data_IF_850482386819
#
_entry.id   IF_850482386819
#
_cell.length_a   1.000
_cell.length_b   1.000
_cell.length_c   1.000
_cell.angle_alpha   90.00
_cell.angle_beta   90.00
_cell.angle_gamma   90.00
#
_symmetry.space_group_name_H-M   'P 1'
#
loop_
_entity.id
_entity.type
_entity.pdbx_description
1 polymer ?
#
# COMPACT_ATOMS: atom_id res chain seq x y z
N UNK A 1 78.64 42.19 39.16
CA UNK A 1 79.07 41.98 37.32
C UNK A 1 78.03 40.82 36.48
N UNK A 2 77.43 41.68 35.87
CA UNK A 2 77.28 41.76 34.30
C UNK A 2 76.43 40.41 33.84
N UNK A 3 75.21 40.81 33.92
CA UNK A 3 74.44 40.05 32.45
C UNK A 3 74.74 39.06 31.65
N UNK A 4 73.56 38.52 31.40
CA UNK A 4 73.25 37.93 29.95
C UNK A 4 71.86 36.98 30.58
N UNK A 5 70.15 37.55 30.01
CA UNK A 5 69.62 37.57 29.01
C UNK A 5 68.66 35.85 28.78
N UNK A 6 67.66 36.31 28.45
CA UNK A 6 66.18 36.17 27.56
C UNK A 6 66.37 34.63 27.14
N UNK A 7 65.28 33.54 27.34
CA UNK A 7 63.80 34.15 26.45
C UNK A 7 62.99 32.94 27.31
N UNK A 8 61.70 33.57 27.41
CA UNK A 8 60.07 32.50 27.22
C UNK A 8 59.33 33.14 26.40
N UNK A 9 59.37 32.60 25.58
CA UNK A 9 58.35 32.82 24.32
C UNK A 9 56.95 32.65 24.99
N UNK A 10 56.07 32.99 25.47
CA UNK A 10 54.77 32.57 25.46
C UNK A 10 54.49 33.34 24.28
N UNK A 11 53.95 31.82 23.68
CA UNK A 11 52.67 32.02 22.14
C UNK A 11 51.36 32.18 23.26
N UNK A 12 50.80 33.22 22.90
CA UNK A 12 49.55 33.09 22.88
C UNK A 12 48.71 32.37 21.69
N UNK A 13 48.04 31.03 21.99
CA UNK A 13 47.67 30.77 20.98
C UNK A 13 45.98 31.32 21.72
N UNK A 14 45.48 31.94 20.29
CA UNK A 14 44.59 32.89 20.27
C UNK A 14 43.61 31.54 19.56
N UNK A 15 43.06 30.54 20.13
CA UNK A 15 42.03 29.85 19.40
C UNK A 15 40.79 30.55 19.49
N UNK A 16 40.25 31.53 18.60
CA UNK A 16 39.08 31.64 18.00
C UNK A 16 38.50 30.19 18.38
N UNK A 17 37.43 30.55 19.41
CA UNK A 17 36.06 29.50 19.44
C UNK A 17 35.56 29.91 18.29
N UNK A 18 35.14 29.58 17.52
CA UNK A 18 34.21 29.19 16.40
C UNK A 18 33.26 28.11 16.98
N UNK A 19 32.35 29.32 18.21
CA UNK A 19 31.23 28.34 18.90
C UNK A 19 30.28 28.46 17.37
N UNK A 20 30.06 27.30 16.72
CA UNK A 20 29.34 27.21 15.80
C UNK A 20 28.02 27.12 16.63
N UNK A 21 27.09 28.14 16.67
CA UNK A 21 26.10 28.60 17.08
C UNK A 21 24.87 27.14 16.23
N UNK A 22 24.96 25.96 16.68
CA UNK A 22 23.62 25.38 16.79
C UNK A 22 22.38 26.10 16.64
N UNK A 23 21.89 25.77 15.23
CA UNK A 23 20.61 26.62 14.93
C UNK A 23 19.98 26.51 16.12
N UNK A 24 19.24 27.61 16.85
CA UNK A 24 18.07 26.69 18.04
C UNK A 24 16.95 26.20 17.06
N UNK A 25 16.80 25.23 17.93
CA UNK A 25 15.62 24.15 17.19
C UNK A 25 14.41 24.75 17.50
N UNK A 26 13.42 24.48 17.34
CA UNK A 26 12.01 24.87 17.92
C UNK A 26 11.63 24.33 19.05
N UNK A 27 11.30 25.23 20.12
CA UNK A 27 10.31 24.14 21.10
C UNK A 27 8.63 23.97 21.44
N UNK A 28 8.08 24.47 19.84
CA UNK A 28 6.84 24.16 19.78
C UNK A 28 6.45 22.99 18.85
N UNK A 29 5.11 22.44 19.05
CA UNK A 29 5.29 20.78 19.03
C UNK A 29 4.24 21.38 17.35
N UNK A 30 4.65 20.30 16.53
CA UNK A 30 3.25 20.26 15.79
C UNK A 30 1.97 20.40 15.89
N UNK A 31 0.84 20.80 14.95
CA UNK A 31 -0.19 20.89 15.58
C UNK A 31 -1.33 19.91 14.34
N UNK A 32 -2.14 18.92 15.26
CA UNK A 32 -2.23 17.88 14.50
C UNK A 32 -4.01 17.55 14.70
N UNK A 33 -4.77 17.74 14.01
CA UNK A 33 -6.22 17.58 14.23
C UNK A 33 -7.31 16.98 13.26
N UNK A 34 -8.28 16.07 13.01
CA UNK A 34 -9.03 15.36 12.29
C UNK A 34 -9.66 16.85 11.49
N UNK A 35 -10.01 16.53 10.10
CA UNK A 35 -10.66 17.50 9.59
C UNK A 35 -12.23 17.25 10.10
N UNK A 36 -13.18 18.09 10.14
CA UNK A 36 -14.86 18.52 10.37
C UNK A 36 -15.58 18.50 9.56
N UNK A 37 -15.27 18.59 8.44
CA UNK A 37 -15.97 18.68 7.36
C UNK A 37 -16.81 17.97 6.91
N UNK A 38 -17.87 18.21 6.23
CA UNK A 38 -18.76 17.04 5.95
C UNK A 38 -18.40 16.10 4.71
N UNK A 39 -18.54 14.81 5.32
CA UNK A 39 -17.95 13.48 4.83
C UNK A 39 -16.63 13.21 4.85
N UNK A 40 -16.13 13.62 6.15
CA UNK A 40 -15.12 12.93 6.86
C UNK A 40 -15.11 12.46 8.41
N UNK A 41 -15.16 11.24 8.77
CA UNK A 41 -15.14 11.01 10.70
C UNK A 41 -13.73 11.76 11.08
N UNK A 42 -14.27 11.86 12.65
CA UNK A 42 -13.58 12.44 13.33
C UNK A 42 -13.28 12.28 14.75
N UNK A 43 -14.38 11.31 15.06
CA UNK A 43 -14.59 11.06 16.31
C UNK A 43 -14.55 9.16 16.54
N UNK A 44 -14.80 8.55 17.17
CA UNK A 44 -14.79 7.15 17.54
C UNK A 44 -16.20 6.72 16.99
N UNK A 45 -16.36 5.55 16.14
CA UNK A 45 -17.21 4.93 15.58
C UNK A 45 -17.94 3.82 15.58
N UNK A 46 -18.93 2.64 15.81
CA UNK A 46 -19.37 1.62 15.55
C UNK A 46 -20.05 1.58 13.90
N UNK A 47 -19.25 0.62 13.34
CA UNK A 47 -19.34 0.38 11.61
C UNK A 47 -19.33 -1.16 12.05
N UNK A 48 -20.61 -1.35 11.10
CA UNK A 48 -20.74 -3.00 10.02
C UNK A 48 -19.23 -3.41 9.91
N UNK A 49 -19.01 -4.88 9.62
CA UNK A 49 -18.19 -5.17 8.27
C UNK A 49 -18.13 -4.91 7.41
N UNK A 50 -17.40 -4.32 6.61
CA UNK A 50 -17.25 -3.83 5.80
C UNK A 50 -17.43 -2.33 5.14
N UNK A 51 -17.94 -1.88 5.92
CA UNK A 51 -18.54 -0.51 6.30
C UNK A 51 -16.91 0.48 6.32
N UNK A 52 -17.27 1.40 5.06
CA UNK A 52 -16.65 2.88 4.64
C UNK A 52 -16.45 4.33 5.35
N UNK A 53 -15.78 4.24 5.98
CA UNK A 53 -15.34 5.84 5.98
C UNK A 53 -14.21 6.53 5.78
N UNK A 54 -14.09 7.74 5.22
CA UNK A 54 -13.14 8.30 5.21
C UNK A 54 -12.70 9.14 6.23
N UNK A 55 -11.71 9.43 6.63
CA UNK A 55 -10.94 9.89 7.34
C UNK A 55 -9.81 11.35 6.75
N UNK A 56 -9.53 12.51 7.74
CA UNK A 56 -9.00 13.58 6.93
C UNK A 56 -8.06 14.21 8.07
N UNK A 57 -6.97 14.38 7.42
CA UNK A 57 -5.80 14.61 9.44
C UNK A 57 -5.72 15.82 8.28
N UNK A 58 -5.32 17.07 9.03
CA UNK A 58 -4.43 18.16 8.88
C UNK A 58 -3.54 18.09 9.95
N UNK A 59 -2.13 18.89 9.50
CA UNK A 59 -1.46 18.45 10.68
C UNK A 59 -0.78 20.37 9.97
N UNK A 60 -0.20 20.92 11.07
CA UNK A 60 0.41 22.77 10.46
C UNK A 60 1.72 22.74 11.54
N UNK A 61 2.63 23.65 11.32
CA UNK A 61 3.39 24.01 11.91
C UNK A 61 3.30 24.72 12.95
N UNK A 62 3.40 25.04 14.16
CA UNK A 62 3.09 25.99 15.16
C UNK A 62 4.29 27.29 14.86
N UNK A 63 4.93 27.24 14.50
CA UNK A 63 6.27 28.13 14.40
C UNK A 63 6.59 28.48 13.34
N UNK A 64 6.67 27.37 12.45
CA UNK A 64 6.86 27.34 10.76
C UNK A 64 8.14 26.67 10.64
N UNK A 65 8.84 25.86 11.65
CA UNK A 65 9.05 24.59 11.36
C UNK A 65 8.90 23.77 10.55
N UNK A 66 9.30 23.00 9.81
CA UNK A 66 8.65 21.79 8.50
C UNK A 66 8.35 20.52 9.32
N UNK A 67 7.20 20.17 9.28
CA UNK A 67 7.07 18.80 9.84
C UNK A 67 8.01 18.07 9.07
N UNK A 68 8.73 16.94 9.65
CA UNK A 68 9.83 15.49 9.11
C UNK A 68 8.99 14.72 8.77
N UNK A 69 8.22 14.20 9.54
CA UNK A 69 7.44 13.25 9.68
C UNK A 69 6.06 12.96 9.83
N UNK A 70 5.58 12.13 8.78
CA UNK A 70 3.92 11.94 9.26
C UNK A 70 3.75 9.80 9.51
N UNK A 71 3.43 9.90 10.27
CA UNK A 71 3.62 8.57 10.49
C UNK A 71 2.06 7.72 10.61
N UNK A 72 1.19 6.82 10.47
CA UNK A 72 0.27 6.23 10.36
C UNK A 72 0.47 4.71 10.82
N UNK A 73 -0.15 4.14 12.13
CA UNK A 73 -0.18 3.14 12.75
C UNK A 73 -1.61 2.68 13.07
N UNK A 74 -1.85 1.45 12.69
CA UNK A 74 -2.98 0.83 12.57
C UNK A 74 -2.85 -0.46 13.50
N UNK A 75 -3.96 -0.53 14.47
CA UNK A 75 -3.88 -1.47 15.43
C UNK A 75 -5.38 -2.57 15.68
N UNK A 76 -5.37 -3.93 15.57
CA UNK A 76 -6.57 -4.30 15.24
C UNK A 76 -6.76 -5.93 16.18
N UNK A 77 -6.64 -6.02 17.10
CA UNK A 77 -6.12 -6.82 18.58
C UNK A 77 -4.80 -6.84 18.32
N UNK A 78 -3.47 -8.33 17.65
CA UNK A 78 -2.33 -8.31 18.23
C UNK A 78 -1.37 -7.47 17.09
N UNK A 79 -2.22 -7.91 15.80
CA UNK A 79 -1.93 -7.14 14.64
C UNK A 79 -1.66 -5.90 14.34
N UNK A 80 -0.15 -5.30 14.07
CA UNK A 80 0.00 -3.90 13.81
C UNK A 80 0.66 -3.88 12.24
N UNK A 81 0.36 -2.53 11.74
CA UNK A 81 0.93 -1.83 10.72
C UNK A 81 1.48 -0.20 11.20
N UNK A 82 2.58 -0.26 10.39
CA UNK A 82 3.42 1.15 10.72
C UNK A 82 3.91 2.03 9.51
N UNK A 83 2.97 3.46 8.64
CA UNK A 83 3.94 3.50 7.67
C UNK A 83 4.23 4.83 7.80
N UNK A 84 6.00 5.06 7.51
CA UNK A 84 6.30 6.35 7.83
C UNK A 84 6.22 6.70 6.53
N UNK A 85 6.17 8.39 6.42
CA UNK A 85 5.70 9.54 5.24
C UNK A 85 6.97 10.55 5.49
N UNK A 86 8.32 10.03 4.95
CA UNK A 86 9.28 11.41 5.26
C UNK A 86 8.31 12.58 4.42
N UNK A 87 8.57 13.72 5.38
CA UNK A 87 8.20 15.04 5.02
C UNK A 87 9.01 16.34 5.03
N UNK A 88 8.63 17.47 4.14
CA UNK A 88 9.54 19.04 4.23
C UNK A 88 8.68 20.28 3.74
N UNK A 89 7.35 20.29 4.94
CA UNK A 89 6.39 21.02 4.72
C UNK A 89 5.98 21.48 5.86
N UNK A 90 5.69 22.58 6.10
CA UNK A 90 4.68 23.33 7.06
C UNK A 90 3.53 22.74 7.23
N UNK A 91 2.86 22.45 6.30
CA UNK A 91 1.33 21.82 6.39
C UNK A 91 1.21 19.99 5.94
N UNK A 92 0.12 19.71 6.13
CA UNK A 92 0.31 18.28 5.98
C UNK A 92 -1.40 18.24 5.16
N UNK A 93 -2.03 18.33 4.48
CA UNK A 93 -3.48 17.41 4.32
C UNK A 93 -3.70 16.11 3.44
N UNK A 94 -3.73 15.55 4.50
CA UNK A 94 -3.73 13.39 3.90
C UNK A 94 -5.72 13.21 4.49
N UNK A 95 -5.77 12.24 3.47
CA UNK A 95 -6.92 11.81 3.16
C UNK A 95 -7.11 10.43 3.45
N UNK A 96 -7.95 9.46 4.14
CA UNK A 96 -7.60 8.09 3.64
C UNK A 96 -8.95 7.47 3.70
N UNK A 97 -9.24 6.83 3.04
CA UNK A 97 -10.87 5.62 3.32
C UNK A 97 -9.68 4.46 3.80
N UNK A 98 -11.10 4.12 4.92
CA UNK A 98 -10.77 3.03 5.88
C UNK A 98 -11.96 2.16 5.71
N UNK A 99 -11.52 0.30 5.83
CA UNK A 99 -12.90 -0.35 6.00
C UNK A 99 -12.90 -1.02 6.91
N UNK A 100 -13.80 -1.00 7.41
CA UNK A 100 -14.04 -1.76 8.52
C UNK A 100 -14.03 -3.28 8.72
N UNK A 101 -12.29 -3.70 9.19
CA UNK A 101 -12.12 -5.71 8.97
C UNK A 101 -12.75 -6.43 10.26
N UNK A 102 -12.02 -7.20 10.74
CA UNK A 102 -12.63 -8.15 11.50
C UNK A 102 -13.03 -7.97 12.80
N UNK A 103 -11.94 -7.29 13.75
CA UNK A 103 -11.41 -7.59 15.04
C UNK A 103 -12.60 -6.70 15.64
N UNK A 104 -12.79 -6.38 16.82
CA UNK A 104 -13.77 -5.99 17.28
C UNK A 104 -13.51 -4.61 17.72
N UNK A 105 -12.10 -4.20 17.84
CA UNK A 105 -11.49 -3.45 17.88
C UNK A 105 -10.57 -2.20 16.70
N UNK A 106 -10.77 -1.91 16.14
CA UNK A 106 -9.51 -1.02 15.25
C UNK A 106 -9.03 -0.02 15.53
N UNK A 107 -7.83 0.50 15.99
CA UNK A 107 -7.32 1.75 16.34
C UNK A 107 -6.44 2.54 15.36
N UNK A 108 -6.29 3.63 14.60
CA UNK A 108 -6.08 4.16 13.89
C UNK A 108 -5.30 5.38 14.67
N UNK A 109 -3.72 5.54 14.75
CA UNK A 109 -2.94 6.33 15.07
C UNK A 109 -2.36 7.36 14.16
N UNK A 110 -2.19 8.36 14.12
CA UNK A 110 -1.78 9.63 13.95
C UNK A 110 -0.79 10.65 14.29
N UNK A 111 0.07 10.24 13.53
CA UNK A 111 1.36 11.16 14.45
C UNK A 111 2.15 12.24 13.75
N UNK A 112 2.68 13.15 14.00
CA UNK A 112 3.84 13.92 13.12
C UNK A 112 4.79 14.32 14.14
N UNK A 113 5.35 15.00 13.11
CA UNK A 113 7.02 15.59 13.51
C UNK A 113 7.44 16.32 13.01
N UNK A 114 8.07 17.73 13.89
CA UNK A 114 9.19 18.18 13.08
C UNK A 114 10.48 18.33 12.93
N UNK A 115 10.99 19.34 12.80
CA UNK A 115 12.10 18.83 12.47
C UNK A 115 13.53 19.11 13.93
N UNK A 116 12.77 20.08 15.32
CA UNK A 116 13.20 19.87 16.50
C UNK A 116 13.16 18.02 16.97
N UNK A 117 12.38 17.61 16.32
CA UNK A 117 11.57 16.23 17.10
C UNK A 117 10.79 15.81 18.09
N UNK A 118 10.05 17.25 17.85
CA UNK A 118 8.59 17.43 18.95
C UNK A 118 7.82 16.90 18.19
N UNK A 119 6.70 16.07 19.02
CA UNK A 119 5.79 14.85 18.37
C UNK A 119 4.49 15.26 19.04
N UNK A 120 3.34 15.09 17.96
CA UNK A 120 1.62 15.10 18.34
C UNK A 120 1.32 13.96 17.67
N UNK A 121 0.39 13.46 18.72
CA UNK A 121 -1.05 12.46 17.90
C UNK A 121 -2.22 12.58 17.91
N UNK A 122 -2.71 11.87 16.95
CA UNK A 122 -4.24 12.13 17.54
C UNK A 122 -4.65 10.73 16.71
N UNK A 123 -5.85 10.18 17.20
CA UNK A 123 -6.27 8.87 17.08
C UNK A 123 -7.73 8.76 17.10
N UNK A 124 -8.54 7.39 16.71
CA UNK A 124 -9.65 7.46 16.26
C UNK A 124 -9.92 5.61 16.58
N UNK A 125 -10.92 5.00 17.46
CA UNK A 125 -11.47 3.64 17.48
C UNK A 125 -12.16 3.72 16.69
N UNK A 126 -12.23 2.80 15.89
CA UNK A 126 -13.38 1.54 15.07
C UNK A 126 -13.61 0.67 16.03
N UNK A 127 -15.50 0.76 16.05
CA UNK A 127 -15.87 -0.72 17.12
C UNK A 127 -16.54 -1.32 16.14
N UNK A 128 -16.58 -3.21 16.19
CA UNK A 128 -17.33 -3.87 15.05
C UNK A 128 -19.09 -3.42 15.71
N UNK A 129 -19.79 -3.72 14.93
CA UNK A 129 -21.42 -3.56 15.40
C UNK A 129 -21.60 -5.14 15.60
N UNK A 130 -22.38 -5.30 16.43
CA UNK A 130 -22.74 -6.78 17.00
C UNK A 130 -23.55 -7.41 16.03
N UNK A 131 -24.08 -6.75 15.01
CA UNK A 131 -24.87 -7.00 13.94
C UNK A 131 -24.19 -7.55 12.58
N UNK A 132 -23.04 -7.53 12.84
CA UNK A 132 -22.40 -7.60 11.47
C UNK A 132 -22.07 -9.18 11.14
N UNK A 133 -22.69 -9.36 9.94
CA UNK A 133 -23.01 -10.86 9.18
C UNK A 133 -21.62 -10.87 8.33
N UNK A 134 -21.29 -12.21 7.96
CA UNK A 134 -20.30 -12.63 6.99
C UNK A 134 -21.19 -12.72 5.82
N UNK A 135 -21.12 -12.01 4.47
CA UNK A 135 -21.53 -11.93 3.26
C UNK A 135 -20.94 -12.98 2.15
N UNK A 136 -22.23 -13.49 1.29
CA UNK A 136 -21.74 -14.05 0.47
C UNK A 136 -20.44 -13.12 -0.52
N UNK A 137 -19.31 -14.43 -1.24
CA UNK A 137 -18.90 -14.08 -1.77
C UNK A 137 -18.69 -14.17 -3.44
N UNK A 138 -18.69 -13.42 -3.96
CA UNK A 138 -18.34 -13.50 -5.84
C UNK A 138 -17.58 -14.87 -5.98
N UNK A 139 -17.77 -15.63 -6.95
CA UNK A 139 -16.68 -16.97 -7.31
C UNK A 139 -16.91 -17.19 -8.35
N UNK A 140 -15.61 -17.01 -8.96
CA UNK A 140 -15.24 -17.25 -10.60
C UNK A 140 -14.01 -18.51 -10.69
N UNK A 141 -15.06 -19.06 -11.14
CA UNK A 141 -14.18 -20.89 -10.94
C UNK A 141 -12.83 -20.88 -11.65
N UNK A 142 -12.81 -20.69 -13.29
CA UNK A 142 -11.89 -20.08 -14.01
C UNK A 142 -11.52 -18.85 -14.83
N UNK A 143 -10.60 -18.54 -14.55
CA UNK A 143 -10.10 -17.45 -15.54
C UNK A 143 -8.89 -18.01 -16.03
N UNK A 144 -8.68 -18.10 -17.19
CA UNK A 144 -7.23 -18.46 -18.68
C UNK A 144 -7.10 -16.49 -18.71
N UNK A 145 -5.40 -16.62 -18.68
CA UNK A 145 -4.73 -15.62 -19.15
C UNK A 145 -3.79 -16.16 -19.81
N UNK A 146 -3.67 -15.87 -20.75
CA UNK A 146 -2.32 -16.08 -22.02
C UNK A 146 -0.89 -14.69 -21.39
N UNK A 147 -0.23 -15.85 -21.79
CA UNK A 147 1.44 -14.60 -21.25
C UNK A 147 1.65 -13.75 -22.89
N UNK A 148 2.30 -12.93 -23.09
CA UNK A 148 2.40 -11.72 -24.05
C UNK A 148 2.57 -12.03 -25.81
N UNK A 149 2.62 -13.39 -25.87
CA UNK A 149 2.75 -13.94 -26.83
C UNK A 149 1.95 -15.41 -27.16
N UNK A 150 0.63 -15.51 -26.12
CA UNK A 150 -0.94 -16.48 -26.62
C UNK A 150 -1.44 -15.55 -27.70
N UNK A 151 -2.28 -16.56 -28.83
CA UNK A 151 -3.19 -16.35 -29.29
C UNK A 151 -4.41 -16.36 -29.06
N UNK A 152 -4.54 -17.61 -28.10
CA UNK A 152 -5.98 -17.96 -28.01
C UNK A 152 -6.34 -17.78 -26.28
N UNK A 153 -5.66 -16.70 -25.98
CA UNK A 153 -6.30 -16.17 -24.47
C UNK A 153 -5.72 -15.15 -24.29
N UNK A 154 -6.85 -13.56 -23.69
CA UNK A 154 -6.01 -12.63 -23.31
C UNK A 154 -5.39 -12.78 -21.82
N UNK A 155 -4.69 -11.04 -22.37
CA UNK A 155 -3.43 -11.22 -20.89
C UNK A 155 -4.00 -10.71 -20.08
N UNK A 156 -4.99 -9.86 -19.81
CA UNK A 156 -5.91 -8.92 -18.99
C UNK A 156 -6.86 -9.03 -18.28
N UNK A 157 -7.09 -8.85 -17.32
CA UNK A 157 -8.50 -9.49 -16.20
C UNK A 157 -9.24 -7.95 -15.80
N UNK A 158 -10.57 -7.58 -16.11
CA UNK A 158 -11.19 -6.70 -15.24
C UNK A 158 -12.23 -7.31 -14.39
N UNK A 159 -11.62 -6.71 -12.52
CA UNK A 159 -13.30 -7.38 -11.65
C UNK A 159 -14.39 -6.89 -12.03
N UNK A 160 -14.45 -5.82 -12.55
CA UNK A 160 -15.59 -5.20 -12.73
C UNK A 160 -16.48 -5.54 -13.69
N UNK A 161 -15.79 -5.57 -14.93
CA UNK A 161 -16.71 -5.91 -16.39
C UNK A 161 -16.60 -7.65 -16.36
N UNK A 162 -15.93 -8.70 -15.30
CA UNK A 162 -16.54 -9.86 -15.22
C UNK A 162 -15.32 -10.33 -16.68
N UNK A 163 -14.16 -10.12 -16.64
CA UNK A 163 -13.92 -10.00 -18.87
C UNK A 163 -12.64 -10.18 -18.84
N UNK A 164 -11.74 -11.15 -19.35
CA UNK A 164 -10.62 -11.17 -20.00
C UNK A 164 -10.89 -10.51 -21.58
N UNK A 165 -8.86 -10.03 -21.60
CA UNK A 165 -8.95 -9.22 -22.47
C UNK A 165 -7.41 -9.22 -23.01
N UNK A 166 -7.74 -8.90 -24.64
CA UNK A 166 -6.42 -8.85 -25.12
C UNK A 166 -5.48 -7.53 -24.71
N UNK A 167 -4.57 -7.34 -24.98
CA UNK A 167 -3.07 -6.01 -24.88
C UNK A 167 -3.70 -5.03 -25.42
N UNK A 168 -4.11 -5.13 -26.69
CA UNK A 168 -4.81 -3.95 -27.15
C UNK A 168 -5.93 -3.50 -26.86
N UNK A 169 -7.10 -4.75 -26.51
CA UNK A 169 -8.33 -4.38 -25.79
C UNK A 169 -7.97 -3.89 -24.11
N UNK A 170 -7.05 -4.17 -23.95
CA UNK A 170 -7.06 -3.65 -21.93
C UNK A 170 -6.50 -2.56 -22.59
N UNK A 171 -5.34 -1.90 -23.11
CA UNK A 171 -4.87 -0.52 -23.68
C UNK A 171 -6.38 -0.11 -24.01
N UNK A 172 -7.41 -0.23 -24.68
CA UNK A 172 -8.57 0.40 -24.48
C UNK A 172 -9.71 0.48 -23.75
N UNK A 173 -9.27 -0.12 -22.32
CA UNK A 173 -10.16 -0.20 -21.24
C UNK A 173 -9.15 -0.05 -19.71
N UNK A 174 -8.00 0.71 -20.32
CA UNK A 174 -7.01 0.97 -18.72
C UNK A 174 -7.89 0.94 -17.65
N UNK A 175 -8.81 1.88 -17.10
CA UNK A 175 -8.96 1.82 -15.79
C UNK A 175 -10.06 0.76 -15.45
N UNK A 176 -10.51 -0.36 -16.17
CA UNK A 176 -10.99 -1.35 -15.71
C UNK A 176 -9.93 -2.69 -15.62
N UNK A 177 -8.88 -2.68 -15.75
CA UNK A 177 -7.77 -3.09 -15.48
C UNK A 177 -7.48 -3.81 -14.26
N UNK A 178 -7.54 -4.96 -13.72
CA UNK A 178 -6.68 -5.29 -12.57
C UNK A 178 -5.81 -5.71 -12.25
N UNK A 179 -5.57 -7.15 -13.39
CA UNK A 179 -4.61 -8.26 -13.44
C UNK A 179 -4.29 -8.03 -14.85
N UNK A 180 -2.60 -8.17 -15.35
CA UNK A 180 -1.76 -8.49 -16.23
C UNK A 180 -1.12 -9.67 -15.97
N UNK A 181 -1.22 -10.41 -17.24
CA UNK A 181 -0.71 -11.80 -16.86
C UNK A 181 0.58 -11.82 -17.80
N UNK A 182 1.50 -12.43 -17.25
CA UNK A 182 2.80 -12.07 -18.71
C UNK A 182 4.01 -13.40 -18.01
N UNK A 183 5.10 -13.78 -18.97
CA UNK A 183 5.93 -14.93 -18.47
C UNK A 183 7.48 -13.90 -18.72
N UNK A 184 8.37 -14.41 -18.16
CA UNK A 184 9.47 -12.97 -18.10
C UNK A 184 10.73 -14.32 -17.56
N UNK A 185 11.16 -14.90 -18.18
CA UNK A 185 12.07 -16.56 -18.43
C UNK A 185 13.73 -15.32 -18.06
N UNK A 186 13.81 -14.30 -18.11
CA UNK A 186 15.28 -13.56 -17.47
C UNK A 186 15.02 -12.68 -16.38
N UNK A 187 13.57 -13.14 -15.91
CA UNK A 187 13.30 -12.63 -14.17
C UNK A 187 11.75 -13.65 -13.21
N UNK A 188 10.68 -13.10 -13.24
CA UNK A 188 9.74 -13.19 -12.85
C UNK A 188 8.95 -14.16 -13.41
N UNK A 189 9.93 -15.07 -14.02
CA UNK A 189 9.03 -16.15 -14.94
C UNK A 189 7.28 -15.82 -14.85
N UNK A 190 6.38 -16.85 -14.48
CA UNK A 190 4.68 -16.74 -14.36
C UNK A 190 4.13 -15.43 -13.18
N UNK A 191 4.06 -14.12 -13.95
CA UNK A 191 3.51 -13.59 -13.20
C UNK A 191 2.52 -12.86 -13.53
N UNK A 192 1.68 -12.58 -12.52
CA UNK A 192 0.46 -11.64 -12.06
C UNK A 192 0.73 -10.48 -11.71
N UNK A 193 0.71 -9.61 -12.46
CA UNK A 193 1.07 -7.86 -11.86
C UNK A 193 -0.37 -6.88 -12.16
N UNK A 194 -0.19 -5.87 -11.42
CA UNK A 194 -1.48 -4.65 -11.81
C UNK A 194 -1.15 -3.66 -12.89
N UNK A 195 -1.77 -3.22 -13.45
CA UNK A 195 -1.12 -2.35 -14.23
C UNK A 195 -0.24 -1.14 -14.09
N UNK A 196 -0.63 -0.77 -12.85
CA UNK A 196 0.58 0.23 -11.93
C UNK A 196 1.67 -0.80 -11.65
N UNK A 197 2.21 -1.80 -12.21
CA UNK A 197 3.03 -2.64 -11.30
C UNK A 197 4.48 -2.27 -11.70
N UNK A 198 4.62 -1.35 -12.52
CA UNK A 198 6.41 -1.23 -13.65
C UNK A 198 6.14 -2.23 -14.38
N UNK A 199 5.57 -2.48 -14.78
CA UNK A 199 5.91 -4.16 -16.33
C UNK A 199 6.93 -2.93 -17.41
N UNK A 200 7.74 -4.46 -17.53
CA UNK A 200 8.77 -4.09 -18.72
C UNK A 200 8.29 -3.44 -19.92
N UNK A 201 8.76 -2.46 -20.71
CA UNK A 201 8.07 -2.40 -21.80
C UNK A 201 8.73 -3.46 -23.00
N UNK A 202 9.38 -4.16 -22.69
CA UNK A 202 10.27 -5.42 -23.41
C UNK A 202 9.15 -6.80 -23.14
N UNK A 203 7.89 -6.61 -22.41
CA UNK A 203 7.47 -7.57 -21.70
C UNK A 203 6.01 -7.49 -22.71
N UNK A 204 5.41 -6.48 -23.60
CA UNK A 204 4.43 -6.34 -24.18
C UNK A 204 4.45 -5.42 -25.47
N UNK A 205 5.38 -4.72 -25.83
CA UNK A 205 6.24 -4.20 -26.94
C UNK A 205 6.22 -2.73 -26.64
N UNK A 206 6.14 -1.41 -27.49
CA UNK A 206 6.24 -0.57 -27.41
C UNK A 206 4.40 0.45 -27.43
N UNK A 207 3.60 -0.15 -27.82
CA UNK A 207 2.47 0.64 -28.14
C UNK A 207 1.50 0.27 -27.49
N UNK A 208 1.22 -1.09 -26.85
CA UNK A 208 0.14 -1.11 -25.48
C UNK A 208 0.56 -1.91 -24.59
N UNK A 209 2.02 -1.74 -24.20
CA UNK A 209 2.17 -1.37 -22.76
C UNK A 209 1.89 -0.81 -21.69
N UNK A 210 1.46 -1.34 -20.43
CA UNK A 210 1.38 -0.34 -19.25
C UNK A 210 1.89 0.37 -18.88
N UNK A 211 3.28 1.11 -19.72
CA UNK A 211 4.04 1.95 -19.21
C UNK A 211 3.48 3.43 -19.90
N UNK A 212 2.59 3.23 -20.98
CA UNK A 212 1.82 4.07 -22.16
C UNK A 212 0.57 4.51 -21.51
N UNK A 213 0.05 3.87 -20.71
CA UNK A 213 -1.39 3.71 -20.58
C UNK A 213 -1.33 5.51 -19.14
N UNK A 214 -2.17 5.91 -19.90
CA UNK A 214 -2.66 7.35 -19.26
C UNK A 214 -3.48 6.38 -17.58
N UNK A 215 -4.01 5.99 -17.58
CA UNK A 215 -4.67 5.22 -15.75
C UNK A 215 -3.84 3.96 -15.89
N UNK A 216 -3.51 3.50 -14.59
CA UNK A 216 -2.91 2.19 -14.22
C UNK A 216 -3.39 2.11 -12.75
N UNK A 217 -4.33 1.12 -12.55
CA UNK A 217 -4.88 0.42 -11.52
C UNK A 217 -3.77 -0.01 -10.88
N UNK A 218 -3.62 0.04 -9.63
CA UNK A 218 -2.36 -0.41 -8.94
C UNK A 218 -2.90 -1.84 -7.66
N UNK A 219 -3.60 -2.45 -8.23
CA UNK A 219 -4.08 -3.95 -7.37
C UNK A 219 -2.79 -4.55 -6.15
N UNK A 220 -3.17 -4.69 -5.46
CA UNK A 220 -2.07 -5.25 -3.93
C UNK A 220 -1.98 -6.69 -4.25
N UNK A 221 -1.02 -7.58 -3.73
CA UNK A 221 -1.02 -8.71 -3.32
C UNK A 221 0.08 -9.26 -2.26
N UNK A 222 0.03 -10.35 -1.55
CA UNK A 222 0.50 -10.80 -0.46
C UNK A 222 0.21 -12.55 -0.60
N UNK A 223 1.15 -13.23 -0.71
CA UNK A 223 1.07 -14.78 -0.72
C UNK A 223 0.76 -15.14 0.54
N UNK A 224 -0.54 -15.71 0.59
CA UNK A 224 -1.33 -16.52 1.71
C UNK A 224 -0.38 -17.49 2.33
N UNK A 225 -0.40 -18.00 3.72
CA UNK A 225 -0.63 -19.52 4.06
C UNK A 225 -2.01 -20.24 4.37
N UNK A 226 -2.62 -19.89 3.73
CA UNK A 226 -3.84 -20.85 3.35
C UNK A 226 -3.45 -22.57 2.88
N UNK A 227 -4.04 -23.38 3.24
CA UNK A 227 -4.52 -24.17 2.38
C UNK A 227 -5.43 -24.11 1.38
N UNK A 228 -5.23 -25.05 0.16
CA UNK A 228 -6.29 -25.14 -0.75
C UNK A 228 -7.37 -25.43 -0.57
N UNK A 229 -7.86 -26.31 0.56
CA UNK A 229 -8.80 -26.98 1.54
C UNK A 229 -9.30 -25.82 2.30
N UNK A 230 -9.38 -24.68 3.01
CA UNK A 230 -9.13 -23.25 3.14
C UNK A 230 -9.83 -22.58 2.25
N UNK A 231 -9.21 -22.48 1.04
CA UNK A 231 -9.59 -21.82 -0.34
C UNK A 231 -11.09 -22.28 -0.55
N UNK A 232 -10.91 -23.32 -0.84
CA UNK A 232 -12.25 -24.16 -1.61
C UNK A 232 -13.25 -24.15 -0.27
N UNK A 233 -13.14 -24.40 1.06
CA UNK A 233 -14.48 -24.12 1.75
C UNK A 233 -14.31 -23.09 1.94
N UNK A 234 -14.16 -21.72 1.51
CA UNK A 234 -14.43 -20.19 1.33
C UNK A 234 -15.51 -20.15 1.06
N UNK A 235 -16.78 -19.86 1.98
CA UNK A 235 -18.31 -19.55 1.08
C UNK A 235 -18.77 -18.37 1.66
N UNK A 236 -17.86 -17.86 2.31
CA UNK A 236 -18.23 -16.10 2.70
C UNK A 236 -16.89 -15.74 2.61
N UNK A 237 -17.15 -13.72 2.95
CA UNK A 237 -16.20 -13.23 3.22
C UNK A 237 -15.15 -13.32 4.71
N UNK A 238 -15.12 -14.20 5.53
CA UNK A 238 -14.68 -13.87 6.64
C UNK A 238 -13.22 -14.59 6.46
N UNK A 239 -12.97 -15.64 5.73
CA UNK A 239 -11.56 -15.96 4.83
C UNK A 239 -10.84 -14.82 4.26
N UNK A 240 -11.46 -14.26 3.65
CA UNK A 240 -10.99 -12.51 3.03
C UNK A 240 -10.57 -11.97 4.21
N UNK A 241 -11.85 -11.50 5.27
CA UNK A 241 -11.33 -10.72 6.09
C UNK A 241 -10.01 -11.04 7.23
N UNK A 242 -10.03 -12.63 7.57
CA UNK A 242 -9.23 -12.81 8.08
C UNK A 242 -7.74 -12.82 7.64
N UNK A 243 -7.76 -13.08 6.28
CA UNK A 243 -6.07 -13.21 5.13
C UNK A 243 -6.08 -12.38 4.36
N UNK A 244 -6.50 -10.96 5.08
CA UNK A 244 -5.91 -9.30 4.09
C UNK A 244 -4.94 -8.81 4.89
N UNK A 245 -4.81 -7.83 4.15
CA UNK A 245 -3.26 -7.06 4.49
C UNK A 245 -3.32 -5.33 4.22
N UNK A 246 -2.60 -4.48 4.73
CA UNK A 246 -2.87 -2.92 4.67
C UNK A 246 -2.94 -3.00 3.29
N UNK A 247 -3.42 -2.20 2.54
CA UNK A 247 -2.97 -1.75 0.97
C UNK A 247 -1.63 -1.17 0.32
N UNK A 248 -1.23 -0.31 1.73
CA UNK A 248 -0.02 -0.08 1.29
C UNK A 248 1.12 -0.69 1.42
N UNK A 249 0.69 -1.76 2.07
CA UNK A 249 1.96 -2.89 2.58
C UNK A 249 2.28 -4.14 1.36
N UNK A 250 1.10 -3.97 0.42
CA UNK A 250 0.84 -5.33 -0.33
C UNK A 250 2.13 -4.45 -2.02
N UNK A 251 2.13 -6.36 -2.38
CA UNK A 251 3.06 -5.95 -3.59
C UNK A 251 2.03 -5.84 -5.02
N UNK A 252 3.13 -5.35 -6.19
CA UNK A 252 2.28 -4.88 -6.93
C UNK A 252 2.42 -5.94 -8.12
N UNK A 253 3.44 -6.78 -7.64
CA UNK A 253 3.10 -7.94 -8.74
C UNK A 253 3.58 -9.54 -7.44
N UNK A 254 2.81 -10.40 -8.15
CA UNK A 254 2.95 -12.01 -7.99
C UNK A 254 3.75 -12.63 -8.99
N UNK A 255 4.81 -13.28 -8.23
CA UNK A 255 5.73 -13.25 -9.18
C UNK A 255 6.00 -15.26 -9.25
N UNK A 256 6.76 -15.61 -9.77
CA UNK A 256 6.92 -17.07 -10.05
C UNK A 256 6.05 -18.08 -9.61
N UNK A 257 4.79 -17.87 -10.14
CA UNK A 257 3.35 -18.47 -9.62
C UNK A 257 3.70 -19.75 -9.83
N UNK A 258 3.34 -20.68 -8.93
CA UNK A 258 3.01 -22.16 -9.47
C UNK A 258 1.77 -23.08 -8.92
N UNK A 259 1.06 -23.67 -9.20
CA UNK A 259 -0.42 -24.53 -9.09
C UNK A 259 -0.07 -24.43 -7.70
N UNK A 260 -1.52 -24.53 -7.16
CA UNK A 260 -1.93 -23.99 -6.08
C UNK A 260 -1.34 -23.01 -4.86
N UNK A 261 -0.70 -22.00 -5.24
CA UNK A 261 -0.48 -20.70 -4.65
C UNK A 261 -1.52 -19.93 -4.89
N UNK A 262 -1.93 -19.80 -3.51
CA UNK A 262 -3.09 -18.84 -2.85
C UNK A 262 -2.60 -17.31 -2.69
N UNK A 263 -2.98 -16.16 -3.69
CA UNK A 263 -3.11 -15.20 -3.07
C UNK A 263 -4.04 -14.09 -2.68
N UNK A 264 -4.09 -13.01 -1.46
CA UNK A 264 -4.77 -12.11 -1.33
C UNK A 264 -4.22 -11.51 -1.89
N UNK A 265 -5.25 -10.04 -2.47
CA UNK A 265 -5.36 -9.64 -3.37
C UNK A 265 -6.17 -8.40 -2.67
N UNK A 266 -6.42 -6.85 -2.90
CA UNK A 266 -6.90 -5.72 -2.82
C UNK A 266 -6.79 -4.84 -3.92
N UNK A 267 -7.93 -4.74 -4.71
CA UNK A 267 -8.30 -3.58 -5.82
C UNK A 267 -7.70 -1.95 -5.31
N UNK A 268 -7.50 -1.35 -6.62
CA UNK A 268 -7.70 -0.01 -6.23
C UNK A 268 -8.69 0.58 -6.17
N UNK A 269 -9.57 -0.08 -7.06
CA UNK A 269 -10.83 0.53 -7.11
C UNK A 269 -11.90 0.35 -5.87
N UNK A 270 -11.99 0.66 -4.44
CA UNK A 270 -12.83 0.50 -3.93
C UNK A 270 -12.26 -0.43 -2.62
N UNK A 271 -11.35 -0.84 -2.89
CA UNK A 271 -10.65 -1.95 -2.06
C UNK A 271 -11.00 -3.33 -1.78
N UNK A 272 -12.15 -3.51 -2.59
CA UNK A 272 -12.35 -4.95 -2.63
C UNK A 272 -11.37 -5.92 -2.60
N UNK A 273 -11.58 -6.84 -1.73
CA UNK A 273 -10.40 -7.84 -1.27
C UNK A 273 -11.19 -9.30 -1.61
N UNK A 274 -10.13 -10.22 -2.23
CA UNK A 274 -9.87 -11.44 -2.45
C UNK A 274 -8.85 -12.44 -2.59
N UNK A 275 -9.21 -13.82 -2.76
CA UNK A 275 -8.31 -14.30 -3.51
C UNK A 275 -8.24 -14.89 -4.70
N UNK A 276 -7.09 -14.58 -5.20
CA UNK A 276 -6.95 -16.16 -6.11
C UNK A 276 -6.04 -17.49 -6.34
N UNK A 277 -6.27 -17.98 -6.37
CA UNK A 277 -5.99 -19.38 -6.49
C UNK A 277 -5.46 -19.94 -7.79
N UNK A 278 -3.92 -20.47 -7.83
CA UNK A 278 -3.51 -21.04 -9.08
C UNK A 278 -3.71 -22.19 -9.51
N UNK A 279 -4.39 -22.46 -10.43
CA UNK A 279 -4.95 -24.03 -10.78
C UNK A 279 -4.02 -24.05 -12.06
N UNK A 280 -3.17 -23.90 -12.64
CA UNK A 280 -2.29 -24.71 -13.47
C UNK A 280 -1.57 -23.25 -14.19
N UNK A 281 -0.16 -23.57 -14.42
CA UNK A 281 0.48 -22.63 -15.34
C UNK A 281 1.71 -23.60 -16.43
N UNK A 282 1.59 -22.44 -17.72
CA UNK A 282 2.23 -23.07 -19.06
C UNK A 282 3.43 -21.89 -18.80
N UNK A 283 4.34 -22.16 -18.49
CA UNK A 283 4.99 -21.26 -18.20
C UNK A 283 6.52 -20.70 -19.67
N UNK A 284 5.88 -20.30 -20.88
CA UNK A 284 6.44 -19.83 -21.75
C UNK A 284 5.87 -18.19 -21.97
N UNK A 285 6.58 -17.47 -23.25
CA UNK A 285 6.40 -16.55 -24.03
C UNK A 285 4.72 -16.36 -24.29
N UNK A 286 4.19 -17.65 -24.80
CA UNK A 286 3.50 -18.19 -25.93
C UNK A 286 2.53 -18.46 -24.86
N UNK A 287 2.49 -19.31 -23.37
CA UNK A 287 2.18 -19.72 -22.42
C UNK A 287 0.65 -19.42 -21.87
N UNK A 288 0.18 -19.82 -20.80
CA UNK A 288 -1.24 -19.33 -19.49
C UNK A 288 -1.11 -19.66 -18.41
N UNK A 289 -1.89 -19.23 -17.78
CA UNK A 289 -1.82 -19.14 -16.53
C UNK A 289 -4.05 -19.56 -16.16
N UNK A 290 -4.15 -20.57 -15.45
CA UNK A 290 -5.90 -20.71 -15.29
C UNK A 290 -5.65 -20.47 -13.34
N UNK A 291 -6.57 -19.79 -13.44
CA UNK A 291 -6.65 -19.30 -12.26
C UNK A 291 -7.73 -19.50 -11.76
N UNK A 292 -8.27 -19.58 -10.20
CA UNK A 292 -9.80 -19.44 -9.78
C UNK A 292 -9.87 -18.11 -8.64
N UNK A 293 -10.70 -17.22 -8.63
CA UNK A 293 -10.73 -16.10 -7.71
C UNK A 293 -12.31 -16.40 -6.84
N UNK A 294 -11.93 -15.50 -6.13
CA UNK A 294 -12.83 -15.75 -4.83
C UNK A 294 -12.82 -13.93 -3.97
N UNK A 295 -13.66 -13.71 -4.30
CA UNK A 295 -13.97 -12.49 -3.88
C UNK A 295 -14.98 -11.74 -3.24
N UNK A 296 -15.10 -10.49 -1.87
CA UNK A 296 -16.17 -9.61 -1.94
C UNK A 296 -16.89 -9.18 -3.17
N UNK A 297 -18.09 -9.15 -2.72
CA UNK A 297 -19.46 -8.95 -3.87
C UNK A 297 -19.10 -7.18 -3.34
#
# INVERSE_FOLDING_TARGET
MRYAIKYITLIFTLMFLIQCKKAQLSDEAPIISFRTDSGFTFSDKTLKLGDTIRIGIIANSADGENITLFNTKFFAGEQSTSVDSGLNSTELNYERLIIKGISDKETWHFMVKNKAGLRQEISINLFKDSTSEFINITHIPKVFLGAQLNNNYGTAWSASLDSVFTINKAYQNQASIDFLYYYDFNGDENTISSPGGNVDTSIYGSTYSPSYWSTRNTTRFELTTLTVQDFDNSYNDSLIYANTFDYASGKRKSKNLKTNDIYSFVLNNAGKKGFFKVLSVEGTTAGKIEIEIKMQN
#
